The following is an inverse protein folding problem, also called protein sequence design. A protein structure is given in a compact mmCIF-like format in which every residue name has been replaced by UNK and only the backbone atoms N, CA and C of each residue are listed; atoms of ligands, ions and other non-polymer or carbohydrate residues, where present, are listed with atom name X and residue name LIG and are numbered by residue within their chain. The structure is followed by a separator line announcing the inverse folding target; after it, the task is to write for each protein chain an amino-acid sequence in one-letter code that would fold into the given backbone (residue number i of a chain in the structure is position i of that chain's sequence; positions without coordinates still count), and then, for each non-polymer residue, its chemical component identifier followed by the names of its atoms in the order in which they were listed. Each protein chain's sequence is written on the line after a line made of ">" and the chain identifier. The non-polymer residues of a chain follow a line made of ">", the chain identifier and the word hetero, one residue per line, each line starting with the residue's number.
data_IF_692778090556
#
_entry.id   IF_692778090556
#
_cell.length_a   1.000
_cell.length_b   1.000
_cell.length_c   1.000
_cell.angle_alpha   90.00
_cell.angle_beta   90.00
_cell.angle_gamma   90.00
#
_symmetry.space_group_name_H-M   'P 1'
#
loop_
_entity.id
_entity.type
_entity.pdbx_description
1 polymer ?
#
# COMPACT_ATOMS: atom_id res chain seq x y z
N UNK A 1 5.49 -8.28 9.48
CA UNK A 1 5.66 -6.72 10.00
C UNK A 1 6.32 -6.28 8.49
N UNK A 2 5.71 -4.86 8.37
CA UNK A 2 5.85 -4.12 7.14
C UNK A 2 7.13 -3.18 7.33
N UNK A 3 6.84 -2.42 8.79
CA UNK A 3 7.47 -1.40 9.40
C UNK A 3 7.75 -1.86 10.70
N UNK A 4 9.32 -1.08 11.17
CA UNK A 4 9.43 -0.83 12.77
C UNK A 4 9.34 0.79 13.42
N UNK A 5 8.32 0.86 14.04
CA UNK A 5 8.23 2.15 14.80
C UNK A 5 9.61 2.13 16.27
N UNK A 6 10.57 2.46 16.07
CA UNK A 6 11.74 2.13 17.22
C UNK A 6 11.58 3.90 17.95
N UNK A 7 11.22 3.90 19.34
CA UNK A 7 11.95 5.10 20.05
C UNK A 7 13.76 4.52 20.70
N UNK A 8 13.83 6.14 20.48
CA UNK A 8 15.49 5.98 20.67
C UNK A 8 15.69 5.94 22.27
N UNK A 9 14.59 6.77 22.68
CA UNK A 9 14.91 6.79 24.56
C UNK A 9 13.98 5.52 25.19
N UNK A 10 14.72 4.71 25.00
CA UNK A 10 14.70 3.10 25.54
C UNK A 10 14.93 2.20 26.83
N UNK A 11 14.88 2.35 27.81
CA UNK A 11 14.96 1.57 29.22
C UNK A 11 16.33 -0.01 28.25
N UNK A 12 17.41 -0.01 29.08
CA UNK A 12 17.99 -1.34 28.74
C UNK A 12 18.89 -1.14 27.69
N UNK A 13 18.52 -1.50 26.41
CA UNK A 13 18.81 -0.78 25.27
C UNK A 13 18.51 0.09 24.46
N UNK A 14 19.31 1.37 23.82
CA UNK A 14 18.86 2.42 23.30
C UNK A 14 18.15 2.14 21.33
N UNK A 15 17.50 2.56 21.55
CA UNK A 15 17.02 2.58 19.64
C UNK A 15 17.98 2.43 18.37
N UNK A 16 19.31 3.09 18.55
CA UNK A 16 20.69 3.11 17.98
C UNK A 16 20.92 1.50 17.65
N UNK A 17 20.88 1.04 19.17
CA UNK A 17 21.92 -0.03 19.02
C UNK A 17 20.64 -1.45 18.72
N UNK A 18 19.30 -1.15 19.02
CA UNK A 18 18.45 -1.86 18.42
C UNK A 18 18.34 -1.99 16.32
N UNK A 19 18.53 -0.66 15.76
CA UNK A 19 18.63 -0.13 14.62
C UNK A 19 19.69 -1.31 14.19
N UNK A 20 20.95 -1.23 14.96
CA UNK A 20 22.40 -1.59 14.02
C UNK A 20 21.94 -3.19 14.34
N UNK A 21 21.59 -3.81 15.27
CA UNK A 21 21.22 -5.07 15.60
C UNK A 21 19.85 -5.68 14.15
N UNK A 22 18.90 -4.93 14.25
CA UNK A 22 17.99 -5.02 13.16
C UNK A 22 18.49 -5.58 11.18
N UNK A 23 19.44 -4.20 11.14
CA UNK A 23 20.18 -3.96 10.34
C UNK A 23 21.20 -4.95 9.78
N UNK A 24 21.49 -5.82 10.63
CA UNK A 24 22.76 -6.91 10.38
C UNK A 24 22.02 -7.89 9.88
N UNK A 25 20.30 -8.34 9.95
CA UNK A 25 19.51 -9.36 9.34
C UNK A 25 18.36 -8.52 8.47
N UNK A 26 18.12 -7.60 8.56
CA UNK A 26 16.49 -7.22 7.86
C UNK A 26 16.99 -5.98 7.38
N UNK A 27 15.99 -5.30 5.86
CA UNK A 27 15.74 -4.49 5.53
C UNK A 27 14.48 -3.49 5.55
N UNK A 28 13.99 -4.07 6.95
CA UNK A 28 12.34 -3.56 6.94
C UNK A 28 12.89 -1.82 7.31
N UNK A 29 11.48 -1.00 6.59
CA UNK A 29 12.04 0.06 7.01
C UNK A 29 11.29 0.55 8.36
N UNK A 30 12.68 1.08 8.92
CA UNK A 30 12.48 1.86 10.42
C UNK A 30 12.19 3.56 10.13
N UNK A 31 11.22 3.74 10.95
CA UNK A 31 10.95 5.18 11.56
C UNK A 31 11.26 5.32 13.15
N UNK A 32 12.00 6.14 13.32
CA UNK A 32 13.25 6.75 14.13
C UNK A 32 11.57 7.56 15.18
N UNK A 33 11.51 7.46 16.51
CA UNK A 33 10.96 8.28 17.46
C UNK A 33 11.66 8.93 18.33
N UNK A 34 12.31 10.21 18.59
CA UNK A 34 12.81 10.65 19.29
C UNK A 34 12.16 12.32 19.87
N UNK A 35 12.94 12.12 21.38
CA UNK A 35 12.69 13.55 21.68
C UNK A 35 13.49 14.39 21.74
N UNK A 36 15.07 14.23 21.26
CA UNK A 36 15.83 14.83 21.03
C UNK A 36 16.10 15.86 20.01
N UNK A 37 16.64 17.00 20.37
CA UNK A 37 16.56 18.25 19.66
C UNK A 37 18.38 18.60 19.01
N UNK A 38 19.06 17.63 19.26
CA UNK A 38 20.57 17.87 19.44
C UNK A 38 21.18 17.81 17.95
N UNK A 39 21.88 18.29 17.46
CA UNK A 39 22.70 17.73 16.09
C UNK A 39 22.85 16.74 15.88
N UNK A 40 24.03 15.68 16.78
CA UNK A 40 24.50 15.24 16.99
C UNK A 40 23.53 13.62 17.04
N UNK A 41 22.65 13.76 17.30
CA UNK A 41 21.44 12.66 17.18
C UNK A 41 20.84 12.70 15.58
N UNK A 42 20.53 13.45 15.42
CA UNK A 42 19.95 14.05 13.76
C UNK A 42 21.22 13.16 12.99
N UNK A 43 22.61 14.04 12.74
CA UNK A 43 23.59 12.79 12.16
C UNK A 43 23.71 11.79 12.42
N UNK A 44 23.71 11.41 13.61
CA UNK A 44 23.64 9.41 13.62
C UNK A 44 22.21 8.76 13.18
N UNK A 45 21.57 9.47 12.98
CA UNK A 45 20.35 8.40 12.69
C UNK A 45 20.19 8.57 10.78
N UNK A 46 21.11 9.72 10.39
CA UNK A 46 21.36 10.15 9.04
C UNK A 46 22.50 8.94 8.52
N UNK A 47 23.10 8.30 9.20
CA UNK A 47 24.46 7.89 9.55
C UNK A 47 23.89 6.53 9.09
N UNK A 48 23.35 5.72 10.23
CA UNK A 48 22.78 4.12 10.42
C UNK A 48 21.68 4.00 9.38
N UNK A 49 21.78 5.07 8.42
CA UNK A 49 20.25 4.57 7.04
C UNK A 49 19.22 4.04 7.92
N UNK A 50 18.28 4.99 8.64
CA UNK A 50 16.88 5.40 8.62
C UNK A 50 16.04 5.54 7.78
N UNK A 51 14.75 5.01 7.40
CA UNK A 51 13.88 5.37 6.41
C UNK A 51 13.15 6.68 6.66
N UNK A 52 13.19 7.29 8.21
CA UNK A 52 12.62 8.08 8.40
C UNK A 52 12.80 9.01 10.05
N UNK A 53 12.17 9.80 10.22
CA UNK A 53 12.11 10.40 11.96
C UNK A 53 10.52 10.87 12.23
N UNK A 54 10.29 10.73 13.36
CA UNK A 54 9.40 11.61 14.03
C UNK A 54 9.84 12.13 14.92
N UNK A 55 9.93 13.56 15.46
CA UNK A 55 9.92 14.19 16.50
C UNK A 55 8.62 13.98 17.39
N UNK A 56 9.13 13.86 18.60
CA UNK A 56 8.09 13.66 19.88
C UNK A 56 7.97 15.45 20.56
N UNK A 57 6.83 16.22 20.92
CA UNK A 57 5.83 15.16 20.78
C UNK A 57 4.99 15.71 19.33
N UNK A 58 4.33 14.50 18.83
CA UNK A 58 3.71 14.21 17.43
C UNK A 58 2.27 14.18 17.41
N UNK A 59 1.27 14.52 16.57
CA UNK A 59 0.14 13.95 16.47
C UNK A 59 -0.11 12.61 15.88
N UNK A 60 -1.06 11.73 15.36
CA UNK A 60 -1.62 10.48 15.07
C UNK A 60 -1.57 11.07 13.89
N UNK A 61 -2.10 11.86 13.12
CA UNK A 61 -2.13 11.97 11.70
C UNK A 61 -0.95 12.60 11.64
N UNK A 62 0.02 12.91 11.83
CA UNK A 62 1.50 13.45 11.55
C UNK A 62 2.28 12.22 11.20
N UNK A 63 2.14 11.49 12.77
CA UNK A 63 2.78 9.80 12.40
C UNK A 63 1.99 8.97 11.35
N UNK A 64 0.68 9.16 11.07
CA UNK A 64 0.11 8.15 9.84
C UNK A 64 0.69 8.61 8.89
N UNK A 65 0.95 9.80 8.36
CA UNK A 65 1.50 10.44 6.60
C UNK A 65 2.83 9.96 7.10
N UNK A 66 3.66 9.76 8.13
CA UNK A 66 5.30 9.66 7.78
C UNK A 66 4.85 8.15 7.71
N UNK A 67 4.17 7.12 8.16
CA UNK A 67 4.21 5.36 8.21
C UNK A 67 4.00 5.74 6.32
N UNK A 68 2.71 6.31 5.91
CA UNK A 68 2.31 6.09 4.40
C UNK A 68 3.71 6.25 3.72
N UNK A 69 4.24 7.55 3.90
CA UNK A 69 5.38 7.72 2.96
C UNK A 69 6.55 6.89 3.13
N UNK A 70 6.78 6.51 4.13
CA UNK A 70 8.41 5.82 4.42
C UNK A 70 7.56 3.77 3.50
N UNK A 71 6.43 3.47 3.60
CA UNK A 71 6.19 3.00 3.44
C UNK A 71 5.93 2.98 1.36
N UNK A 72 5.55 3.70 1.23
CA UNK A 72 5.43 4.25 -0.11
C UNK A 72 6.54 4.15 -0.50
N UNK A 73 8.13 4.65 -0.25
CA UNK A 73 9.21 4.83 -0.74
C UNK A 73 9.95 3.10 -0.65
N UNK A 74 9.68 2.90 0.34
CA UNK A 74 10.64 1.04 0.68
C UNK A 74 9.77 0.39 -0.06
N UNK A 75 8.33 0.26 0.06
CA UNK A 75 7.76 -0.70 -0.94
C UNK A 75 6.93 0.28 -2.43
N UNK A 76 8.15 1.23 -2.65
CA UNK A 76 7.34 1.97 -4.03
C UNK A 76 7.36 1.34 -5.23
N UNK A 77 7.55 -0.51 -5.22
CA UNK A 77 6.87 -1.19 -6.18
C UNK A 77 5.66 -2.03 -5.71
N UNK A 78 5.10 -1.55 -4.39
CA UNK A 78 3.42 -1.52 -4.10
C UNK A 78 2.50 -1.06 -5.24
N UNK A 79 2.90 -0.13 -5.65
CA UNK A 79 2.07 0.31 -6.57
C UNK A 79 2.71 -0.84 -8.30
N UNK A 80 3.44 -1.48 -8.41
CA UNK A 80 3.32 -2.57 -9.79
C UNK A 80 2.76 -3.74 -8.45
N UNK A 81 1.49 -4.23 -8.86
CA UNK A 81 0.78 -5.65 -9.01
C UNK A 81 1.18 -6.79 -10.01
N UNK A 82 1.70 -7.61 -9.83
CA UNK A 82 1.55 -8.73 -11.01
C UNK A 82 0.89 -10.22 -10.30
N UNK A 83 -0.08 -10.30 -11.87
CA UNK A 83 -0.62 -11.62 -11.68
C UNK A 83 -0.06 -12.76 -13.10
N UNK A 84 0.75 -13.46 -12.63
CA UNK A 84 0.72 -14.38 -14.07
C UNK A 84 1.41 -13.67 -15.17
N UNK A 85 0.79 -13.78 -16.19
CA UNK A 85 1.50 -12.41 -17.50
C UNK A 85 0.95 -11.16 -17.33
N UNK A 86 0.36 -10.56 -16.32
CA UNK A 86 -0.24 -9.57 -16.39
C UNK A 86 0.83 -8.61 -15.18
N UNK A 87 0.82 -7.73 -15.54
CA UNK A 87 1.76 -6.05 -14.74
C UNK A 87 1.00 -5.13 -14.92
N UNK A 88 0.45 -4.32 -13.58
CA UNK A 88 -0.17 -3.23 -13.61
C UNK A 88 0.79 -2.52 -12.73
N UNK A 89 1.10 -1.36 -12.78
CA UNK A 89 1.41 -0.27 -12.60
C UNK A 89 0.70 0.83 -11.70
N UNK A 90 -0.13 0.91 -11.08
CA UNK A 90 -1.06 2.23 -10.22
C UNK A 90 -0.67 3.36 -10.13
N UNK A 91 0.57 3.67 -10.10
CA UNK A 91 0.91 5.07 -9.82
C UNK A 91 1.09 5.73 -11.21
N UNK A 92 1.84 4.79 -12.28
CA UNK A 92 1.81 5.21 -13.98
C UNK A 92 0.37 5.37 -14.74
N UNK A 93 -0.82 4.16 -14.32
CA UNK A 93 -1.66 3.50 -14.59
C UNK A 93 -1.48 3.20 -16.00
N UNK A 94 -0.23 2.36 -15.68
CA UNK A 94 0.24 1.26 -16.79
C UNK A 94 -0.38 -0.41 -16.58
N UNK A 95 -0.80 -0.77 -17.57
CA UNK A 95 -1.08 -2.45 -17.65
C UNK A 95 -0.40 -2.70 -18.56
N UNK A 96 -0.44 -4.09 -18.11
CA UNK A 96 0.86 -4.91 -19.55
C UNK A 96 0.28 -6.19 -19.28
N UNK A 97 -0.11 -7.12 -20.07
CA UNK A 97 -0.51 -8.37 -20.46
C UNK A 97 0.45 -9.09 -21.69
N UNK A 98 1.58 -10.03 -21.34
CA UNK A 98 2.50 -11.08 -22.06
C UNK A 98 3.15 -9.48 -22.27
N UNK A 99 3.79 -8.91 -21.66
CA UNK A 99 4.84 -7.41 -22.30
C UNK A 99 3.90 -6.40 -23.04
N UNK A 100 2.62 -6.81 -23.43
CA UNK A 100 2.45 -5.71 -24.27
C UNK A 100 1.11 -4.36 -23.47
N UNK A 101 1.38 -3.60 -23.67
CA UNK A 101 0.61 -2.42 -23.01
C UNK A 101 -0.77 -2.64 -23.49
N UNK A 102 -2.37 -2.32 -22.63
CA UNK A 102 -3.39 -2.83 -22.47
C UNK A 102 -4.12 -1.64 -22.00
N UNK A 103 -4.66 -0.75 -22.51
CA UNK A 103 -5.50 0.07 -22.14
C UNK A 103 -6.71 -0.16 -21.34
N UNK A 104 -6.50 0.85 -19.88
CA UNK A 104 -7.38 0.48 -18.71
C UNK A 104 -7.89 1.81 -17.98
N UNK A 105 -8.70 1.91 -17.92
CA UNK A 105 -9.43 3.34 -17.67
C UNK A 105 -9.04 3.40 -15.98
N UNK A 106 -8.97 5.03 -15.03
CA UNK A 106 -8.33 4.79 -14.13
C UNK A 106 -9.75 4.30 -12.86
N UNK A 107 -11.24 4.01 -13.39
CA UNK A 107 -11.81 3.47 -12.60
C UNK A 107 -12.21 2.09 -12.74
N UNK A 108 -11.58 1.43 -13.75
CA UNK A 108 -11.11 -0.32 -13.73
C UNK A 108 -9.45 -0.26 -13.22
N UNK A 109 -8.98 0.38 -12.91
CA UNK A 109 -7.50 0.40 -12.15
C UNK A 109 -8.17 0.67 -10.25
N UNK A 110 -8.45 1.73 -10.15
CA UNK A 110 -9.23 2.09 -8.77
C UNK A 110 -9.93 0.89 -8.63
N UNK A 111 -10.43 0.03 -8.86
CA UNK A 111 -11.42 -1.03 -8.24
C UNK A 111 -10.33 -2.31 -8.21
N UNK A 112 -9.65 -2.16 -9.58
CA UNK A 112 -8.62 -3.29 -9.10
C UNK A 112 -7.47 -3.33 -8.01
N UNK A 113 -7.17 -1.74 -7.61
CA UNK A 113 -6.48 -1.72 -6.67
C UNK A 113 -6.87 -1.78 -5.39
N UNK A 114 -8.12 -1.47 -5.27
CA UNK A 114 -9.15 -1.73 -3.93
C UNK A 114 -9.24 -3.25 -3.81
N UNK A 115 -9.40 -4.39 -4.24
CA UNK A 115 -9.24 -5.80 -4.48
C UNK A 115 -7.87 -6.31 -4.36
N UNK A 116 -6.73 -5.83 -4.41
CA UNK A 116 -5.53 -6.01 -4.21
C UNK A 116 -5.32 -5.90 -2.78
N UNK A 117 -5.27 -4.59 -2.35
CA UNK A 117 -5.24 -4.00 -0.89
C UNK A 117 -5.81 -4.72 0.08
N UNK A 118 -7.36 -5.31 -0.69
CA UNK A 118 -7.97 -6.55 0.31
C UNK A 118 -7.87 -7.79 -0.34
N UNK A 119 -6.72 -7.87 -0.68
CA UNK A 119 -6.84 -9.72 -1.05
C UNK A 119 -7.25 -10.54 -0.11
N UNK A 120 -7.97 -11.84 -0.34
CA UNK A 120 -9.03 -12.32 0.15
C UNK A 120 -10.22 -12.05 1.41
N UNK A 121 -10.11 -10.67 1.05
CA UNK A 121 -11.82 -10.31 1.57
C UNK A 121 -13.07 -10.51 0.55
N UNK A 122 -14.06 -10.42 0.60
CA UNK A 122 -14.94 -10.32 0.10
C UNK A 122 -15.59 -9.10 0.29
N UNK A 123 -15.52 -7.91 -0.44
CA UNK A 123 -16.12 -6.37 -1.30
C UNK A 123 -17.16 -6.61 -1.56
N UNK A 124 -18.18 -6.14 -1.04
CA UNK A 124 -19.70 -5.81 -1.61
C UNK A 124 -19.63 -4.71 -2.84
N UNK A 125 -20.86 -5.26 -3.43
CA UNK A 125 -20.61 -3.86 -4.83
C UNK A 125 -20.92 -2.44 -3.70
N UNK A 126 -21.53 -2.60 -2.69
CA UNK A 126 -21.38 -1.15 -2.22
C UNK A 126 -20.72 -0.59 -1.80
N UNK A 127 -19.39 -1.39 -0.45
CA UNK A 127 -17.77 -0.90 -0.36
C UNK A 127 -17.01 -0.24 -1.75
N UNK A 128 -17.29 -1.13 -2.61
CA UNK A 128 -16.49 -1.24 -3.90
C UNK A 128 -16.89 0.12 -4.61
N UNK A 129 -18.25 0.63 -4.57
CA UNK A 129 -18.92 1.54 -5.38
C UNK A 129 -18.27 3.11 -3.95
N UNK A 130 -18.71 3.14 -2.85
CA UNK A 130 -18.22 3.89 -1.95
C UNK A 130 -16.82 4.08 -1.53
N UNK A 131 -15.89 3.27 -2.32
CA UNK A 131 -14.35 3.50 -2.18
C UNK A 131 -13.86 4.62 -3.26
N UNK A 132 -14.62 3.92 -4.66
CA UNK A 132 -14.10 4.05 -5.92
C UNK A 132 -15.26 5.53 -6.53
N UNK A 133 -15.90 5.91 -6.25
CA UNK A 133 -16.82 7.27 -6.33
C UNK A 133 -16.52 8.06 -4.93
N UNK A 134 -16.30 8.97 -5.51
CA UNK A 134 -16.17 10.14 -4.51
C UNK A 134 -17.28 11.03 -4.10
N UNK A 135 -17.48 11.19 -3.03
CA UNK A 135 -19.02 11.53 -2.32
C UNK A 135 -19.49 12.62 -2.83
N UNK A 136 -18.86 13.36 -4.09
CA UNK A 136 -19.13 14.43 -5.06
C UNK A 136 -19.82 13.75 -6.45
N UNK A 137 -19.51 12.48 -6.81
CA UNK A 137 -19.74 12.25 -7.71
C UNK A 137 -21.34 11.47 -7.40
N UNK A 138 -22.31 11.36 -8.56
CA UNK A 138 -23.73 10.44 -7.84
C UNK A 138 -23.09 9.09 -8.14
N UNK A 139 -23.28 8.51 -6.98
CA UNK A 139 -22.64 7.09 -7.34
C UNK A 139 -23.58 6.18 -8.64
N UNK A 140 -23.06 5.43 -9.23
CA UNK A 140 -23.73 4.47 -10.57
C UNK A 140 -24.59 3.44 -9.50
N UNK A 141 -25.49 2.78 -10.63
CA UNK A 141 -26.33 1.78 -9.45
C UNK A 141 -25.49 0.45 -9.34
N UNK A 142 -25.50 -0.29 -8.24
CA UNK A 142 -24.32 -1.30 -7.92
C UNK A 142 -23.80 -2.50 -9.39
N UNK A 143 -24.69 -2.51 -10.06
CA UNK A 143 -24.63 -3.32 -10.64
C UNK A 143 -23.43 -2.66 -11.96
N UNK A 144 -23.22 -1.75 -11.95
CA UNK A 144 -21.65 -1.00 -12.64
C UNK A 144 -20.94 -1.67 -12.52
N UNK A 145 -20.37 -1.83 -10.83
CA UNK A 145 -19.73 -2.83 -10.68
C UNK A 145 -19.09 -3.82 -11.72
N UNK A 146 -20.43 -4.68 -11.84
CA UNK A 146 -20.36 -6.27 -12.40
C UNK A 146 -19.86 -5.54 -14.14
N UNK A 147 -20.17 -4.72 -14.56
CA UNK A 147 -19.23 -4.18 -15.84
C UNK A 147 -18.04 -3.68 -15.57
N UNK A 148 -17.62 -3.55 -14.68
CA UNK A 148 -15.79 -2.97 -14.41
C UNK A 148 -15.24 -4.10 -14.27
N UNK A 149 -15.93 -5.57 -13.40
CA UNK A 149 -15.56 -6.61 -13.07
C UNK A 149 -15.29 -7.26 -14.77
N UNK A 150 -16.20 -7.26 -15.19
CA UNK A 150 -16.00 -8.41 -16.60
C UNK A 150 -14.68 -7.68 -17.56
N UNK A 151 -14.92 -6.22 -17.64
CA UNK A 151 -14.07 -5.94 -18.32
C UNK A 151 -12.47 -5.89 -17.73
N UNK A 152 -12.48 -5.79 -16.43
CA UNK A 152 -11.04 -5.81 -15.81
C UNK A 152 -10.51 -7.83 -15.91
N UNK A 153 -11.38 -8.47 -15.81
CA UNK A 153 -11.12 -9.85 -16.30
C UNK A 153 -10.68 -10.13 -17.58
N UNK A 154 -11.44 -9.74 -18.32
CA UNK A 154 -11.16 -9.69 -20.06
C UNK A 154 -9.76 -9.01 -20.56
N UNK A 155 -9.91 -7.91 -20.09
CA UNK A 155 -8.44 -6.69 -20.45
C UNK A 155 -7.15 -7.76 -20.12
N UNK A 156 -7.41 -7.81 -18.83
CA UNK A 156 -6.18 -8.39 -18.06
C UNK A 156 -6.04 -9.58 -17.66
N UNK A 157 -6.86 -10.58 -18.17
CA UNK A 157 -6.56 -12.06 -18.02
C UNK A 157 -7.17 -12.33 -16.46
N UNK A 158 -7.48 -11.66 -15.81
CA UNK A 158 -8.02 -12.20 -14.60
C UNK A 158 -8.79 -13.00 -14.12
N UNK A 159 -8.68 -14.23 -13.72
CA UNK A 159 -9.38 -15.58 -13.20
C UNK A 159 -8.90 -15.35 -11.42
N UNK A 160 -8.24 -14.60 -10.82
CA UNK A 160 -8.27 -14.30 -9.72
C UNK A 160 -9.08 -13.35 -9.07
N UNK A 161 -9.81 -13.04 -9.63
CA UNK A 161 -11.32 -11.84 -9.13
C UNK A 161 -12.21 -13.15 -9.14
N UNK A 162 -12.77 -13.57 -7.83
CA UNK A 162 -14.10 -14.64 -7.46
C UNK A 162 -14.94 -13.61 -7.69
N UNK A 163 -16.26 -14.10 -8.02
CA UNK A 163 -17.90 -13.53 -7.64
C UNK A 163 -17.71 -14.40 -6.62
N UNK A 164 -18.27 -13.85 -5.41
CA UNK A 164 -19.20 -14.16 -3.92
C UNK A 164 -20.79 -14.34 -4.60
N UNK A 165 -21.51 -15.24 -5.32
CA UNK A 165 -22.89 -15.03 -5.64
C UNK A 165 -23.93 -13.67 -4.15
N UNK A 166 -24.47 -13.34 -4.61
CA UNK A 166 -25.22 -12.35 -3.40
C UNK A 166 -24.26 -11.05 -3.15
N UNK A 167 -23.45 -11.67 -2.58
CA UNK A 167 -22.27 -11.11 -2.03
C UNK A 167 -21.64 -9.72 -2.80
N UNK A 168 -20.84 -10.04 -3.51
CA UNK A 168 -19.86 -9.04 -4.20
C UNK A 168 -18.48 -9.96 -4.78
N UNK A 169 -17.34 -8.97 -4.78
CA UNK A 169 -16.09 -10.03 -5.53
C UNK A 169 -15.17 -10.09 -4.17
N UNK A 170 -14.20 -11.01 -4.28
CA UNK A 170 -13.03 -11.69 -3.97
C UNK A 170 -11.47 -11.35 -4.85
N UNK A 171 -10.49 -10.68 -4.31
CA UNK A 171 -9.38 -11.29 -5.11
C UNK A 171 -8.43 -12.50 -4.30
N UNK A 172 -8.50 -13.60 -5.44
CA UNK A 172 -7.80 -14.76 -4.51
C UNK A 172 -6.84 -15.33 -5.12
N UNK A 173 -5.45 -15.03 -4.64
CA UNK A 173 -4.03 -15.44 -5.43
C UNK A 173 -3.55 -16.71 -5.04
N UNK A 174 -3.62 -17.46 -6.28
CA UNK A 174 -3.30 -19.20 -6.43
C UNK A 174 -1.95 -18.80 -5.74
#
# INVERSE_FOLDING_TARGET
>A
IDLILLDIMMPRKNGFEVLEEVRKTSKLPILMLTALHDEETQVRTFELLVDGFIQKPFSLVVLHKQIEAVLKRHYGEMDVWNYENTSVNFTSFEARVNGQIVEVTAKELAILKLLVEHHGQVLSRAQILDHVWAEHEDPPFDRVVDVYIKQLRKKLLLDCIVTVKNVGYKLELR
#
